data_IF_110486115061
#
_entry.id   IF_110486115061
#
_cell.length_a   1.000
_cell.length_b   1.000
_cell.length_c   1.000
_cell.angle_alpha   90.00
_cell.angle_beta   90.00
_cell.angle_gamma   90.00
#
_symmetry.space_group_name_H-M   'P 1'
#
loop_
_entity.id
_entity.type
_entity.pdbx_description
1 polymer ?
#
# COMPACT_ATOMS: atom_id res chain seq x y z
N UNK A 1 -7.38 -21.20 27.09
CA UNK A 1 -6.26 -20.52 27.08
C UNK A 1 -5.51 -19.84 25.96
N UNK A 2 -5.38 -21.28 24.71
CA UNK A 2 -4.40 -20.89 23.74
C UNK A 2 -5.64 -20.08 22.73
N UNK A 3 -7.02 -19.98 22.31
CA UNK A 3 -7.55 -18.96 21.71
C UNK A 3 -7.64 -17.81 22.16
N UNK A 4 -7.31 -17.40 23.66
CA UNK A 4 -7.15 -16.16 24.11
C UNK A 4 -6.08 -15.28 23.83
N UNK A 5 -4.79 -16.09 23.86
CA UNK A 5 -3.46 -16.38 23.42
C UNK A 5 -3.53 -15.71 22.13
N UNK A 6 -3.75 -16.49 20.66
CA UNK A 6 -3.82 -16.24 19.45
C UNK A 6 -5.08 -14.90 19.02
N UNK A 7 -5.81 -14.44 19.93
CA UNK A 7 -6.83 -13.44 19.88
C UNK A 7 -5.58 -12.32 20.24
N UNK A 8 -5.36 -12.06 21.23
CA UNK A 8 -4.25 -10.84 22.14
C UNK A 8 -3.26 -10.91 21.03
N UNK A 9 -2.36 -11.41 20.15
CA UNK A 9 -1.31 -11.54 19.41
C UNK A 9 -1.99 -10.98 18.05
N UNK A 10 -3.07 -11.57 17.47
CA UNK A 10 -3.65 -10.84 16.21
C UNK A 10 -4.19 -9.61 16.84
N UNK A 11 -4.37 -9.09 17.47
CA UNK A 11 -4.53 -7.66 18.36
C UNK A 11 -3.89 -6.74 18.49
N UNK A 12 -2.77 -7.24 18.50
CA UNK A 12 -1.38 -6.12 18.89
C UNK A 12 -0.70 -6.28 17.30
N UNK A 13 -0.81 -7.21 16.65
CA UNK A 13 -0.33 -6.94 15.45
C UNK A 13 -1.26 -5.87 13.99
N UNK A 14 -2.72 -6.18 14.27
CA UNK A 14 -3.49 -4.89 13.77
C UNK A 14 -3.28 -3.18 14.33
N UNK A 15 -2.77 -3.25 16.01
CA UNK A 15 -2.72 -1.84 16.36
C UNK A 15 -1.12 -1.15 15.55
N UNK A 16 0.10 -2.70 15.53
CA UNK A 16 0.89 -2.03 14.78
C UNK A 16 0.95 -1.57 13.73
N UNK A 17 0.21 -2.71 12.77
CA UNK A 17 -0.10 -1.74 11.31
C UNK A 17 -0.63 -0.64 11.28
N UNK A 18 -2.00 -0.63 11.87
CA UNK A 18 -1.97 0.72 12.32
C UNK A 18 -1.03 2.37 12.44
N UNK A 19 -0.41 1.97 13.56
CA UNK A 19 0.72 2.71 13.57
C UNK A 19 1.52 2.57 12.63
N UNK A 20 1.86 1.95 11.90
CA UNK A 20 3.39 1.52 10.60
C UNK A 20 2.10 2.51 9.32
N UNK A 21 0.94 2.36 9.50
CA UNK A 21 0.27 3.18 8.18
C UNK A 21 -0.12 4.99 8.77
N UNK A 22 -0.22 5.38 10.34
CA UNK A 22 0.13 6.39 10.74
C UNK A 22 1.57 6.99 10.06
N UNK A 23 2.59 6.15 10.40
CA UNK A 23 3.75 6.29 9.96
C UNK A 23 4.22 6.52 8.61
N UNK A 24 3.39 5.98 7.52
CA UNK A 24 3.36 6.42 6.23
C UNK A 24 2.63 7.85 5.71
N UNK A 25 1.44 8.48 6.82
CA UNK A 25 0.47 8.66 6.48
C UNK A 25 1.64 10.34 6.89
N UNK A 26 2.41 10.23 7.75
CA UNK A 26 2.65 11.43 8.28
C UNK A 26 4.08 11.91 7.38
N UNK A 27 4.88 10.36 6.96
CA UNK A 27 5.97 10.47 5.50
C UNK A 27 5.56 11.48 4.51
N UNK A 28 4.27 10.71 3.76
CA UNK A 28 3.45 11.30 2.67
C UNK A 28 3.47 12.78 2.64
N UNK A 29 3.03 13.15 4.10
CA UNK A 29 2.91 14.85 4.69
C UNK A 29 3.88 15.72 4.50
N UNK A 30 4.73 15.22 5.30
CA UNK A 30 5.85 15.69 5.86
C UNK A 30 7.15 15.46 4.39
N UNK A 31 6.91 14.91 3.39
CA UNK A 31 7.57 15.20 2.18
C UNK A 31 6.41 16.27 1.33
N UNK A 32 5.30 16.72 0.98
CA UNK A 32 4.28 16.64 0.30
C UNK A 32 4.31 18.38 0.96
N UNK A 33 4.66 18.55 2.18
CA UNK A 33 4.91 19.91 2.56
C UNK A 33 6.51 20.82 2.12
N UNK A 34 6.88 20.18 2.99
CA UNK A 34 8.39 19.92 3.47
C UNK A 34 8.41 20.67 1.37
N UNK A 35 8.33 19.78 0.59
CA UNK A 35 8.98 19.88 -0.80
C UNK A 35 8.01 19.85 -1.89
N UNK A 36 7.30 21.29 -1.77
CA UNK A 36 5.92 21.54 -2.91
C UNK A 36 7.07 22.05 -4.46
N UNK A 37 8.40 22.00 -4.80
CA UNK A 37 8.51 22.34 -5.55
C UNK A 37 9.13 20.63 -6.47
N UNK A 38 8.72 20.27 -5.76
CA UNK A 38 9.33 18.80 -6.50
C UNK A 38 8.13 18.12 -6.93
N UNK A 39 7.02 18.21 -7.03
CA UNK A 39 6.09 17.88 -8.05
C UNK A 39 5.89 18.88 -9.24
N UNK A 40 6.54 18.29 -10.30
CA UNK A 40 6.45 18.85 -11.78
C UNK A 40 4.87 19.15 -11.93
N UNK A 41 3.75 18.87 -11.50
CA UNK A 41 2.53 18.28 -11.63
C UNK A 41 2.37 19.72 -11.06
N UNK A 42 2.06 21.39 -11.47
CA UNK A 42 1.43 22.19 -10.88
C UNK A 42 0.46 21.88 -9.90
N UNK A 43 0.90 22.56 -9.02
CA UNK A 43 0.04 23.02 -7.86
C UNK A 43 -0.12 22.10 -6.74
N UNK A 44 0.50 22.26 -5.80
CA UNK A 44 -0.56 20.73 -4.74
C UNK A 44 -1.94 19.91 -5.14
N UNK A 45 -2.25 19.36 -5.45
CA UNK A 45 -3.05 18.55 -6.39
C UNK A 45 -4.31 18.69 -5.47
N UNK A 46 -5.71 19.55 -5.67
CA UNK A 46 -6.66 19.93 -5.11
C UNK A 46 -6.84 18.52 -4.37
N UNK A 47 -6.78 17.47 -4.78
CA UNK A 47 -7.53 15.96 -4.07
C UNK A 47 -6.37 15.44 -3.02
N UNK A 48 -5.41 16.13 -2.74
CA UNK A 48 -3.97 15.38 -2.11
C UNK A 48 -4.68 15.34 -0.62
N UNK A 49 -5.07 16.60 0.17
CA UNK A 49 -5.21 16.92 1.55
C UNK A 49 -6.36 15.93 1.25
N UNK A 50 -7.89 16.25 0.68
CA UNK A 50 -9.03 15.33 0.87
C UNK A 50 -8.53 13.77 1.38
N UNK A 51 -7.49 13.17 -0.08
CA UNK A 51 -7.41 12.10 -0.23
C UNK A 51 -6.76 11.27 1.31
N UNK A 52 -6.04 12.25 1.74
CA UNK A 52 -5.25 11.69 2.98
C UNK A 52 -5.86 12.11 4.48
N UNK A 53 -6.74 12.75 4.34
CA UNK A 53 -8.27 12.84 5.30
C UNK A 53 -8.72 11.53 5.18
N UNK A 54 -9.42 11.36 4.24
CA UNK A 54 -9.97 9.94 3.79
C UNK A 54 -9.05 8.54 4.58
N UNK A 55 -7.95 8.67 4.27
CA UNK A 55 -7.54 7.64 4.93
C UNK A 55 -7.39 7.55 6.23
N UNK A 56 -6.71 8.67 6.70
CA UNK A 56 -6.92 8.66 8.21
C UNK A 56 -8.34 8.21 8.97
N UNK A 57 -9.52 8.71 8.27
CA UNK A 57 -10.42 8.28 8.73
C UNK A 57 -10.93 6.74 8.50
N UNK A 58 -10.19 6.49 7.43
CA UNK A 58 -10.08 5.16 6.89
C UNK A 58 -9.31 4.26 8.06
N UNK A 59 -8.43 4.75 8.54
CA UNK A 59 -7.67 3.89 9.80
C UNK A 59 -8.18 4.03 10.72
N UNK A 60 -8.83 4.76 11.27
CA UNK A 60 -9.63 4.93 12.22
C UNK A 60 -10.84 4.34 12.75
N UNK A 61 -11.47 4.05 11.22
CA UNK A 61 -12.61 3.34 11.28
C UNK A 61 -12.19 1.83 11.34
N UNK A 62 -11.07 1.56 10.74
CA UNK A 62 -10.61 0.08 11.32
C UNK A 62 -10.27 -0.54 12.00
N UNK A 63 -9.65 0.37 12.71
CA UNK A 63 -9.64 0.48 14.74
C UNK A 63 -10.91 0.25 15.37
N UNK A 64 -11.69 1.14 15.04
CA UNK A 64 -12.79 1.14 15.87
C UNK A 64 -13.51 -0.56 15.54
N UNK A 65 -13.18 -1.08 14.33
CA UNK A 65 -13.81 -1.96 13.68
C UNK A 65 -13.26 -3.74 14.07
N UNK A 66 -11.77 -3.51 14.22
CA UNK A 66 -10.85 -4.35 14.64
C UNK A 66 -11.60 -4.46 16.31
N UNK A 67 -12.08 -3.56 16.87
CA UNK A 67 -11.89 -3.73 18.87
C UNK A 67 -13.08 -4.27 18.86
N UNK A 68 -14.65 -3.75 17.70
CA UNK A 68 -15.69 -4.48 18.02
C UNK A 68 -15.83 -6.04 17.26
N UNK A 69 -15.18 -6.44 15.93
CA UNK A 69 -14.99 -7.54 15.80
C UNK A 69 -13.48 -8.32 16.21
N UNK A 70 -13.29 -8.99 17.30
CA UNK A 70 -12.25 -9.47 17.76
C UNK A 70 -12.62 -10.96 17.15
N UNK A 71 -11.46 -11.39 15.95
CA UNK A 71 -11.37 -12.78 15.54
C UNK A 71 -12.02 -12.77 14.14
N UNK A 72 -12.31 -12.07 13.76
CA UNK A 72 -12.83 -11.57 12.42
C UNK A 72 -11.45 -11.71 10.94
N UNK A 73 -10.81 -12.64 10.74
CA UNK A 73 -9.92 -13.10 10.19
C UNK A 73 -9.59 -12.37 8.36
N UNK A 74 -10.46 -11.87 8.06
CA UNK A 74 -11.08 -11.09 6.73
C UNK A 74 -10.30 -9.44 7.04
N UNK A 75 -10.54 -8.73 7.95
CA UNK A 75 -10.32 -7.60 8.77
C UNK A 75 -8.85 -7.24 8.06
N UNK A 76 -7.88 -8.29 8.32
CA UNK A 76 -6.38 -7.63 7.85
C UNK A 76 -6.29 -7.77 5.83
N UNK A 77 -7.40 -8.36 5.60
CA UNK A 77 -7.31 -8.82 4.21
C UNK A 77 -8.09 -7.41 3.91
N UNK A 78 -9.04 -6.50 4.37
CA UNK A 78 -9.43 -5.76 4.03
C UNK A 78 -8.79 -4.22 4.19
N UNK A 79 -8.22 -4.39 5.33
CA UNK A 79 -7.10 -3.14 5.80
C UNK A 79 -6.20 -3.21 4.20
N UNK A 80 -4.87 -4.03 4.37
CA UNK A 80 -4.37 -3.97 2.95
C UNK A 80 -5.07 -3.54 1.86
N UNK A 81 -6.24 -4.20 1.77
CA UNK A 81 -7.10 -3.73 0.41
C UNK A 81 -7.38 -2.22 0.08
N UNK A 82 -8.02 -1.67 1.35
CA UNK A 82 -7.88 -0.05 1.13
C UNK A 82 -6.61 0.44 1.50
N UNK A 83 -5.64 0.16 2.16
CA UNK A 83 -4.04 0.81 1.47
C UNK A 83 -3.52 0.81 0.59
N UNK A 84 -3.67 -0.63 -0.24
CA UNK A 84 -3.97 -0.86 -1.85
C UNK A 84 -4.47 0.74 -2.67
N UNK A 85 -5.70 0.68 -2.26
CA UNK A 85 -6.82 1.62 -2.59
C UNK A 85 -6.43 3.03 -2.57
N UNK A 86 -6.12 3.15 -1.25
CA UNK A 86 -5.57 4.77 -1.33
C UNK A 86 -3.86 4.90 -1.89
N UNK A 87 -3.17 4.12 -1.91
CA UNK A 87 -2.19 4.19 -2.14
C UNK A 87 -2.09 5.05 -4.46
N UNK A 88 -2.91 3.92 -4.81
CA UNK A 88 -3.47 3.90 -5.98
C UNK A 88 -4.30 5.63 -5.85
N UNK A 89 -4.76 5.87 -5.50
CA UNK A 89 -5.52 7.39 -5.35
C UNK A 89 -4.58 8.44 -5.19
N UNK A 90 -3.60 8.57 -4.18
CA UNK A 90 -2.34 9.58 -4.53
C UNK A 90 -1.39 9.14 -5.49
N UNK A 91 -0.86 7.98 -5.91
CA UNK A 91 -0.14 7.88 -7.41
C UNK A 91 -1.09 8.38 -8.65
N UNK A 92 -2.38 8.27 -8.62
CA UNK A 92 -3.55 9.14 -9.49
C UNK A 92 -2.98 10.39 -9.47
N UNK A 93 -3.06 10.48 -8.09
CA UNK A 93 -3.18 12.58 -7.97
C UNK A 93 -2.32 13.15 -7.94
N UNK A 94 -0.99 12.29 -7.91
CA UNK A 94 0.68 13.25 -8.13
C UNK A 94 0.81 13.15 -9.42
N UNK A 95 0.14 12.25 -10.43
CA UNK A 95 1.02 12.56 -11.88
C UNK A 95 0.82 10.87 -12.25
N UNK A 96 0.17 9.74 -11.90
CA UNK A 96 0.39 8.04 -12.39
C UNK A 96 2.06 7.98 -12.58
N UNK A 97 2.25 8.26 -13.96
CA UNK A 97 3.89 7.46 -14.04
C UNK A 97 4.75 8.63 -13.81
N UNK A 98 4.61 9.60 -13.36
CA UNK A 98 5.73 10.61 -12.65
C UNK A 98 5.50 10.86 -11.61
N UNK A 99 4.56 10.05 -10.66
CA UNK A 99 4.50 9.98 -9.68
C UNK A 99 5.28 9.36 -8.49
N UNK A 100 6.10 10.09 -7.74
CA UNK A 100 7.30 9.47 -6.56
C UNK A 100 6.64 8.88 -5.67
N UNK A 101 5.58 8.25 -5.75
CA UNK A 101 4.47 7.60 -4.62
C UNK A 101 4.11 6.26 -5.12
N UNK A 102 4.45 5.92 -6.54
CA UNK A 102 4.54 3.90 -6.83
C UNK A 102 4.83 3.43 -5.71
N UNK A 103 6.56 3.95 -5.09
CA UNK A 103 7.42 3.17 -4.42
C UNK A 103 6.13 2.65 -2.79
N UNK A 104 4.90 3.21 -2.80
CA UNK A 104 4.53 2.99 -1.39
C UNK A 104 3.65 1.46 -1.65
N UNK A 105 3.45 0.87 -2.65
CA UNK A 105 2.99 -0.62 -3.16
C UNK A 105 4.24 -1.37 -2.97
N UNK A 106 5.70 -1.19 -3.06
CA UNK A 106 6.78 -1.68 -2.30
C UNK A 106 6.64 -2.60 -1.03
N UNK A 107 6.18 -0.77 -0.18
CA UNK A 107 5.64 -1.17 1.05
C UNK A 107 4.67 -2.03 1.70
N UNK A 108 3.34 -1.71 1.00
CA UNK A 108 2.49 -2.48 1.15
C UNK A 108 2.57 -3.78 0.98
N UNK A 109 3.42 -4.59 0.23
CA UNK A 109 3.66 -5.26 0.03
C UNK A 109 4.43 -6.34 1.00
N UNK A 110 5.54 -5.42 1.45
CA UNK A 110 6.39 -5.54 2.71
C UNK A 110 5.69 -6.05 3.86
N UNK A 111 5.15 -5.24 4.27
CA UNK A 111 3.78 -5.23 5.48
C UNK A 111 3.27 -6.51 5.28
N UNK A 112 2.35 -7.01 3.83
CA UNK A 112 1.47 -8.03 4.19
C UNK A 112 2.24 -9.52 3.65
N UNK A 113 3.66 -9.07 3.62
CA UNK A 113 4.54 -10.21 3.85
C UNK A 113 4.83 -10.74 5.09
N UNK A 114 5.16 -9.35 5.91
CA UNK A 114 4.99 -10.10 7.37
C UNK A 114 4.10 -10.55 8.04
N UNK A 115 2.75 -10.03 7.64
CA UNK A 115 1.57 -10.08 8.93
C UNK A 115 1.29 -11.61 7.91
N UNK A 116 0.78 -11.90 6.82
CA UNK A 116 0.39 -12.76 6.49
C UNK A 116 1.41 -13.88 5.51
N UNK A 117 0.43 -15.03 4.80
CA UNK A 117 1.43 -15.85 4.45
C UNK A 117 1.60 -15.69 2.95
N UNK A 118 2.64 -16.30 2.60
CA UNK A 118 3.13 -16.44 1.15
C UNK A 118 2.42 -16.05 -0.01
N UNK A 119 1.19 -16.61 0.03
CA UNK A 119 0.12 -16.72 -1.07
C UNK A 119 -0.39 -15.64 -1.10
N UNK A 120 -0.94 -14.59 0.25
CA UNK A 120 -1.39 -13.93 0.42
C UNK A 120 -0.63 -12.38 -0.07
N UNK A 121 0.81 -12.46 0.45
CA UNK A 121 1.84 -11.35 -0.16
C UNK A 121 1.96 -11.66 -1.66
N UNK A 122 1.76 -12.55 -2.43
CA UNK A 122 1.82 -12.45 -4.17
C UNK A 122 0.69 -12.01 -4.85
N UNK A 123 -0.48 -12.51 -3.74
CA UNK A 123 -1.85 -12.13 -3.90
C UNK A 123 -2.11 -10.06 -3.49
N UNK A 124 -1.25 -9.51 -3.28
CA UNK A 124 -1.57 -8.39 -2.74
C UNK A 124 -0.63 -7.84 -3.69
N UNK A 125 0.54 -8.14 -4.16
CA UNK A 125 1.78 -7.83 -5.30
C UNK A 125 0.73 -8.09 -6.50
N UNK A 126 -0.06 -8.98 -6.71
CA UNK A 126 -0.92 -8.94 -7.89
C UNK A 126 -1.98 -8.11 -7.69
N UNK A 127 -2.80 -7.10 -6.45
CA UNK A 127 -3.72 -6.38 -6.40
C UNK A 127 -3.04 -5.41 -6.79
N UNK A 128 -1.67 -4.51 -5.84
CA UNK A 128 -1.32 -3.71 -6.46
C UNK A 128 -0.38 -3.59 -7.76
N UNK A 129 -0.37 -4.48 -8.31
CA UNK A 129 0.06 -4.50 -10.20
C UNK A 129 -1.48 -4.03 -10.73
N UNK A 130 -2.51 -4.78 -10.75
CA UNK A 130 -3.65 -4.89 -11.31
C UNK A 130 -4.39 -3.27 -10.76
N UNK A 131 -4.67 -3.28 -9.68
CA UNK A 131 -4.85 -1.50 -9.45
C UNK A 131 -4.70 -0.18 -10.02
N UNK A 132 -3.07 -0.68 -10.25
CA UNK A 132 -2.20 -0.01 -11.49
C UNK A 132 -2.27 -0.13 -13.02
N UNK A 133 -2.92 -1.11 -13.18
CA UNK A 133 -2.41 -1.32 -14.80
C UNK A 133 -4.43 -0.89 -14.48
N UNK A 134 -5.26 -0.99 -14.22
CA UNK A 134 -6.32 -0.81 -14.26
C UNK A 134 -6.64 1.02 -14.25
N UNK A 135 -6.17 1.75 -13.25
CA UNK A 135 -5.96 3.37 -13.34
C UNK A 135 -5.34 3.64 -14.12
N UNK A 136 -4.47 3.14 -15.21
CA UNK A 136 -3.58 3.58 -16.17
C UNK A 136 -4.83 3.06 -17.21
N UNK A 137 -5.43 2.43 -17.39
CA UNK A 137 -6.22 2.17 -18.96
C UNK A 137 -7.39 2.74 -18.63
N UNK A 138 -7.95 3.30 -17.56
CA UNK A 138 -9.08 4.26 -17.79
C UNK A 138 -8.36 5.65 -17.89
N UNK A 139 -7.29 6.12 -17.58
CA UNK A 139 -6.81 7.56 -17.80
C UNK A 139 -6.70 7.33 -19.44
N UNK A 140 -5.88 6.18 -20.29
CA UNK A 140 -5.55 6.06 -21.50
C UNK A 140 -6.88 5.77 -22.34
N UNK A 141 -7.83 5.15 -21.35
CA UNK A 141 -9.54 5.28 -22.61
C UNK A 141 -10.06 6.25 -22.31
N UNK A 142 -9.41 7.40 -21.12
CA UNK A 142 -10.52 9.19 -21.15
C UNK A 142 -11.35 8.90 -20.35
N UNK A 143 -11.38 8.25 -19.32
CA UNK A 143 -12.57 7.58 -18.55
C UNK A 143 -12.53 8.77 -17.35
N UNK A 144 -10.93 8.94 -17.08
CA UNK A 144 -10.72 10.02 -16.27
C UNK A 144 -9.39 10.59 -16.65
N UNK A 145 -9.90 12.00 -15.62
CA UNK A 145 -8.71 13.18 -16.38
C UNK A 145 -7.44 12.59 -16.33
N UNK A 146 -6.58 13.49 -17.25
CA UNK A 146 -5.33 12.89 -16.89
C UNK A 146 -4.75 14.04 -15.61
N UNK A 147 -3.67 13.09 -15.18
CA UNK A 147 -2.92 14.42 -14.07
C UNK A 147 -1.53 14.71 -14.28
N UNK A 148 -0.77 14.13 -14.90
CA UNK A 148 -0.15 13.87 -15.68
C UNK A 148 0.56 15.69 -16.45
N UNK A 149 1.43 16.27 -17.00
CA UNK A 149 1.37 17.28 -17.41
C UNK A 149 2.36 17.16 -19.08
N UNK A 150 2.79 16.14 -18.90
CA UNK A 150 3.77 15.49 -20.29
C UNK A 150 2.20 14.13 -20.79
N UNK A 151 2.08 14.33 -22.08
CA UNK A 151 1.60 12.84 -22.51
C UNK A 151 2.59 11.64 -22.68
N UNK A 152 2.41 10.90 -22.26
CA UNK A 152 3.52 9.68 -22.47
C UNK A 152 3.32 8.84 -23.21
N UNK A 153 4.48 9.38 -23.71
CA UNK A 153 4.75 7.69 -24.95
C UNK A 153 4.25 6.47 -25.04
N UNK A 154 3.80 5.97 -25.34
CA UNK A 154 3.23 4.35 -25.32
C UNK A 154 4.70 3.30 -25.07
N UNK A 155 5.80 3.77 -25.23
CA UNK A 155 7.02 3.02 -25.15
C UNK A 155 7.24 3.42 -23.61
N UNK A 156 7.30 4.58 -23.61
CA UNK A 156 7.05 4.92 -21.58
C UNK A 156 6.46 4.48 -20.79
N UNK A 157 5.35 4.10 -21.47
CA UNK A 157 4.43 3.60 -20.23
C UNK A 157 4.50 1.94 -19.95
N UNK A 158 5.30 1.75 -21.29
CA UNK A 158 5.18 0.10 -21.25
C UNK A 158 5.86 -0.51 -20.52
N UNK A 159 7.48 0.83 -20.86
CA UNK A 159 9.20 0.21 -20.07
C UNK A 159 8.55 0.41 -18.01
N UNK A 160 7.83 1.72 -17.95
CA UNK A 160 7.14 1.84 -16.85
C UNK A 160 6.55 0.85 -16.27
N UNK A 161 5.46 0.28 -17.11
CA UNK A 161 4.76 -1.05 -16.69
C UNK A 161 5.58 -2.22 -15.99
N UNK A 162 6.30 -2.24 -17.09
CA UNK A 162 7.56 -3.66 -16.67
C UNK A 162 8.54 -3.81 -15.64
N UNK A 163 8.67 -2.34 -15.70
CA UNK A 163 9.76 -2.08 -14.27
C UNK A 163 8.86 -2.22 -12.89
N UNK A 164 7.96 -1.46 -13.11
CA UNK A 164 7.65 -1.98 -11.77
C UNK A 164 6.56 -3.07 -11.68
N UNK A 165 6.07 -4.08 -12.39
CA UNK A 165 6.19 -5.10 -12.32
C UNK A 165 7.35 -6.26 -12.11
N UNK A 166 8.09 -5.86 -12.36
CA UNK A 166 8.95 -6.49 -12.06
C UNK A 166 9.82 -6.47 -10.15
N UNK A 167 9.66 -4.98 -9.91
CA UNK A 167 10.24 -4.49 -8.86
C UNK A 167 9.12 -5.12 -7.98
N UNK A 168 7.91 -5.16 -8.00
CA UNK A 168 6.82 -5.66 -6.75
C UNK A 168 7.00 -7.22 -6.78
N UNK A 169 7.04 -8.34 -7.86
CA UNK A 169 7.34 -9.41 -8.08
C UNK A 169 8.92 -9.90 -7.49
N UNK A 170 9.63 -8.86 -7.37
CA UNK A 170 11.19 -9.51 -6.58
C UNK A 170 10.95 -8.62 -5.24
N UNK A 171 10.22 -7.78 -4.75
CA UNK A 171 9.83 -7.81 -3.36
C UNK A 171 9.01 -8.49 -2.88
N UNK A 172 8.20 -8.58 -3.40
CA UNK A 172 6.99 -10.21 -2.95
C UNK A 172 7.67 -11.13 -3.18
N UNK A 173 8.62 -11.99 -3.57
CA UNK A 173 9.46 -12.95 -3.55
C UNK A 173 10.54 -12.86 -2.35
N UNK A 174 11.18 -11.52 -2.15
CA UNK A 174 12.26 -11.59 -1.45
C UNK A 174 11.62 -11.37 0.10
N UNK A 175 10.79 -10.35 -0.03
CA UNK A 175 9.98 -10.45 1.53
C UNK A 175 9.32 -11.59 1.93
N UNK A 176 8.84 -12.41 0.59
CA UNK A 176 8.08 -13.39 1.37
C UNK A 176 9.18 -14.61 1.96
N UNK A 177 10.42 -14.67 1.63
CA UNK A 177 11.87 -15.25 1.75
C UNK A 177 12.21 -14.70 3.44
N UNK A 178 12.16 -13.57 3.47
CA UNK A 178 12.60 -12.93 4.63
C UNK A 178 11.87 -13.06 5.62
N UNK A 179 10.54 -13.44 5.83
CA UNK A 179 9.22 -13.52 6.60
C UNK A 179 9.62 -14.88 7.17
N UNK A 180 9.64 -15.85 5.74
CA UNK A 180 9.81 -17.77 6.56
C UNK A 180 11.18 -17.62 7.48
N UNK A 181 12.21 -17.26 7.27
CA UNK A 181 13.36 -17.27 7.63
C UNK A 181 13.30 -16.40 9.13
N UNK A 182 12.86 -15.17 8.99
CA UNK A 182 12.42 -14.85 10.55
C UNK A 182 11.75 -15.26 11.38
N UNK A 183 10.28 -15.94 11.04
CA UNK A 183 9.23 -17.05 11.67
C UNK A 183 9.67 -18.26 12.26
N UNK A 184 10.57 -19.06 11.05
CA UNK A 184 11.79 -20.25 11.87
C UNK A 184 12.83 -19.73 12.53
N UNK A 185 13.50 -18.86 12.82
CA UNK A 185 14.50 -17.97 13.92
C UNK A 185 13.87 -17.98 15.09
N UNK A 186 12.50 -17.38 14.92
CA UNK A 186 12.06 -16.93 16.15
C UNK A 186 11.23 -18.24 17.24
N UNK A 187 10.53 -19.37 16.12
CA UNK A 187 10.39 -20.70 16.75
C UNK A 187 11.34 -21.33 16.86
N UNK A 188 13.32 -21.24 17.07
CA UNK A 188 14.15 -21.59 17.10
C UNK A 188 14.80 -21.23 18.86
N UNK A 189 14.15 -20.14 18.58
CA UNK A 189 14.56 -19.40 20.30
C UNK A 189 13.72 -19.51 20.97
N UNK A 190 11.97 -20.17 21.16
CA UNK A 190 11.32 -20.45 21.91
C UNK A 190 11.36 -21.49 22.35
N UNK A 191 12.38 -22.68 22.28
CA UNK A 191 12.59 -23.77 22.33
C UNK A 191 13.89 -24.50 23.21
#
# INVERSE_FOLDING_TARGET
>A
MKIMEQILTRREWLEWLTKVRLLMIALILGVGVVWPQYSPSTGTPKYFLPIIILWITIGILHLILVRLLPGAGWLGALQVSCDVGMITAIVYATGLQDSNFTSLYLLAIIVASILFSRQITFLTALLCLSSLAFTTALVYAGKIPRTSLVAPTYENVRLWFLSNTSAFLAVAYLASLLAVSLRKKSSELEQ
#
